data_IF_900689297544
#
_entry.id   IF_900689297544
#
_cell.length_a   1.000
_cell.length_b   1.000
_cell.length_c   1.000
_cell.angle_alpha   90.00
_cell.angle_beta   90.00
_cell.angle_gamma   90.00
#
_symmetry.space_group_name_H-M   'P 1'
#
loop_
_entity.id
_entity.type
_entity.pdbx_description
1 polymer ?
#
# COMPACT_ATOMS: atom_id res chain seq x y z
N UNK A 1 8.39 -5.12 5.04
CA UNK A 1 8.72 -3.87 4.83
C UNK A 1 7.72 -2.90 5.78
N UNK A 2 7.93 -1.85 5.91
CA UNK A 2 7.29 -0.90 6.83
C UNK A 2 5.75 -1.24 7.43
N UNK A 3 5.20 -0.75 5.89
CA UNK A 3 3.98 -0.44 5.52
C UNK A 3 2.77 -1.72 5.07
N UNK A 4 3.77 -2.40 4.50
CA UNK A 4 2.67 -3.85 3.76
C UNK A 4 3.89 -4.81 4.20
N UNK A 5 2.73 -6.10 4.27
CA UNK A 5 3.46 -7.34 3.98
C UNK A 5 3.26 -7.90 2.91
N UNK A 6 4.49 -9.00 2.53
CA UNK A 6 4.11 -9.45 1.56
C UNK A 6 3.55 -10.71 1.39
N UNK A 7 2.48 -11.10 1.04
CA UNK A 7 1.29 -12.00 1.55
C UNK A 7 1.95 -13.22 0.28
N UNK A 8 2.16 -13.06 -0.74
CA UNK A 8 1.89 -14.01 -1.93
C UNK A 8 3.21 -13.66 -2.85
N UNK A 9 4.15 -14.41 -3.44
CA UNK A 9 4.68 -14.16 -4.82
C UNK A 9 4.59 -15.83 -5.78
N UNK A 10 3.97 -15.30 -6.97
CA UNK A 10 3.85 -16.55 -7.81
C UNK A 10 4.55 -15.64 -9.52
N UNK A 11 5.32 -16.70 -10.38
CA UNK A 11 5.87 -16.72 -11.35
C UNK A 11 4.94 -17.00 -12.29
N UNK A 12 4.50 -16.50 -13.02
CA UNK A 12 3.63 -16.90 -14.41
C UNK A 12 4.07 -16.55 -15.76
N UNK A 13 4.61 -17.58 -16.24
CA UNK A 13 4.83 -16.83 -18.03
C UNK A 13 5.47 -15.63 -17.77
N UNK A 14 6.48 -15.90 -16.78
CA UNK A 14 7.62 -14.96 -17.04
C UNK A 14 7.26 -13.47 -15.95
N UNK A 15 6.12 -13.73 -15.87
CA UNK A 15 5.66 -11.82 -14.98
C UNK A 15 5.92 -13.00 -13.65
N UNK A 16 6.77 -11.96 -13.44
CA UNK A 16 6.32 -12.26 -11.31
C UNK A 16 5.18 -11.31 -10.84
N UNK A 17 4.43 -11.97 -9.74
CA UNK A 17 3.20 -10.90 -9.38
C UNK A 17 3.83 -11.18 -7.71
N UNK A 18 3.90 -10.21 -7.23
CA UNK A 18 4.29 -9.84 -5.69
C UNK A 18 2.80 -9.26 -5.16
N UNK A 19 2.20 -10.00 -4.45
CA UNK A 19 0.90 -9.55 -3.34
C UNK A 19 1.32 -8.82 -2.00
N UNK A 20 1.14 -7.81 -1.83
CA UNK A 20 1.03 -6.52 -0.73
C UNK A 20 0.00 -6.52 0.38
N UNK A 21 -0.60 -6.69 1.45
CA UNK A 21 -1.53 -5.87 2.06
C UNK A 21 -0.84 -4.89 3.29
N UNK A 22 -1.67 -3.74 3.20
CA UNK A 22 -1.14 -2.85 4.10
C UNK A 22 -1.62 -3.38 5.76
N UNK A 23 -0.13 -3.18 6.57
CA UNK A 23 -0.19 -3.36 7.64
C UNK A 23 -1.39 -3.11 8.46
N UNK A 24 -1.74 -3.65 9.85
CA UNK A 24 -2.78 -2.53 10.92
C UNK A 24 -2.20 -1.65 11.72
N UNK A 25 -1.43 -0.76 11.15
CA UNK A 25 -1.10 -0.06 12.07
C UNK A 25 -1.59 1.32 11.72
N UNK A 26 -2.59 1.61 12.08
CA UNK A 26 -3.35 3.32 12.04
C UNK A 26 -2.38 4.48 11.76
N UNK A 27 -2.89 5.07 10.86
CA UNK A 27 -1.91 6.16 10.15
C UNK A 27 -1.51 6.95 11.07
N UNK A 28 -0.21 7.37 11.04
CA UNK A 28 0.05 8.67 12.29
C UNK A 28 -0.57 10.11 12.13
N UNK A 29 -0.96 10.26 10.69
CA UNK A 29 -1.79 11.64 10.40
C UNK A 29 -2.68 11.81 11.13
N UNK A 30 -3.59 10.75 11.23
CA UNK A 30 -5.32 10.83 12.02
C UNK A 30 -4.95 10.04 13.49
N UNK A 31 -3.86 10.58 14.38
CA UNK A 31 -3.48 9.94 15.63
C UNK A 31 -4.56 10.55 16.53
N UNK A 32 -4.82 11.92 16.43
CA UNK A 32 -5.99 12.27 16.82
C UNK A 32 -7.45 11.33 16.65
N UNK A 33 -7.87 10.44 15.94
CA UNK A 33 -8.92 9.74 15.79
C UNK A 33 -8.70 8.71 16.06
N UNK A 34 -10.39 7.73 16.21
CA UNK A 34 -10.37 6.62 17.32
C UNK A 34 -10.81 5.66 16.38
N UNK A 35 -9.49 4.82 15.61
CA UNK A 35 -9.82 4.27 14.11
C UNK A 35 -9.56 2.67 14.08
N UNK A 36 -11.02 1.67 13.85
CA UNK A 36 -10.74 0.75 13.54
C UNK A 36 -10.63 0.33 12.40
N UNK A 37 -9.64 -0.68 12.02
CA UNK A 37 -9.35 -1.65 11.09
C UNK A 37 -10.63 -2.09 9.98
N UNK A 38 -11.39 -1.98 8.70
CA UNK A 38 -12.47 -2.44 8.43
C UNK A 38 -12.01 -2.84 7.14
N UNK A 39 -11.56 -3.85 6.58
CA UNK A 39 -10.77 -4.10 5.52
C UNK A 39 -10.59 -3.78 5.03
N UNK A 40 -10.18 -3.88 3.53
CA UNK A 40 -9.26 -3.24 2.71
C UNK A 40 -10.37 -2.65 1.41
N UNK A 41 -9.63 -1.79 1.10
CA UNK A 41 -10.04 -1.29 -0.21
C UNK A 41 -9.95 -2.24 -1.72
N UNK A 42 -10.72 -2.01 -3.20
CA UNK A 42 -10.37 -2.84 -4.06
C UNK A 42 -9.01 -3.41 -4.34
N UNK A 43 -8.46 -4.23 -4.66
CA UNK A 43 -7.09 -4.51 -4.99
C UNK A 43 -6.56 -3.70 -6.01
N UNK A 44 -5.43 -3.04 -6.50
CA UNK A 44 -4.87 -2.35 -7.08
C UNK A 44 -3.44 -3.12 -7.82
N UNK A 45 -3.63 -2.97 -9.12
CA UNK A 45 -2.30 -3.64 -9.46
C UNK A 45 -1.24 -2.53 -10.65
N UNK A 46 -0.45 -2.45 -9.65
CA UNK A 46 0.83 -1.60 -10.46
C UNK A 46 1.96 -1.96 -11.39
N UNK A 47 2.55 -1.69 -12.09
CA UNK A 47 3.64 -2.16 -13.07
C UNK A 47 4.74 -1.59 -12.24
N UNK A 48 5.73 -2.48 -11.85
CA UNK A 48 6.87 -2.18 -11.09
C UNK A 48 8.16 -2.75 -12.48
N UNK A 49 9.52 -1.75 -11.95
CA UNK A 49 10.56 -2.40 -12.64
C UNK A 49 11.30 -3.56 -12.96
N UNK A 50 11.34 -4.03 -14.07
CA UNK A 50 11.97 -5.43 -14.52
C UNK A 50 12.52 -6.15 -13.17
N UNK A 51 12.57 -7.12 -12.87
CA UNK A 51 13.59 -8.05 -12.23
C UNK A 51 13.98 -9.07 -12.75
N UNK A 52 15.38 -8.93 -12.96
CA UNK A 52 15.96 -10.22 -14.04
C UNK A 52 15.33 -10.01 -15.55
N UNK A 53 14.87 -10.06 -15.90
CA UNK A 53 14.82 -9.49 -17.05
C UNK A 53 12.90 -10.21 -17.37
N UNK A 54 12.20 -10.09 -15.94
CA UNK A 54 11.02 -10.51 -15.66
C UNK A 54 10.12 -9.88 -15.59
N UNK A 55 9.02 -8.87 -16.01
CA UNK A 55 7.73 -8.34 -15.51
C UNK A 55 7.84 -8.60 -14.24
N UNK A 56 6.79 -7.38 -13.62
CA UNK A 56 7.11 -7.03 -12.18
C UNK A 56 5.39 -6.24 -12.10
N UNK A 57 4.53 -7.73 -11.66
CA UNK A 57 3.13 -6.71 -11.03
C UNK A 57 2.89 -6.63 -9.48
N UNK A 58 2.79 -5.53 -9.18
CA UNK A 58 2.38 -5.93 -7.68
C UNK A 58 1.30 -5.80 -7.30
N UNK A 59 0.23 -6.37 -6.77
CA UNK A 59 -1.14 -6.73 -6.52
C UNK A 59 -1.05 -5.75 -5.06
N UNK A 60 -1.48 -5.20 -4.78
CA UNK A 60 -1.82 -4.10 -3.67
C UNK A 60 -3.22 -3.75 -2.86
N UNK A 61 -3.08 -4.10 -1.56
CA UNK A 61 -4.52 -4.48 -1.01
C UNK A 61 -4.26 -2.97 0.56
N UNK A 62 -4.59 -2.06 0.08
CA UNK A 62 -4.55 -0.96 0.89
C UNK A 62 -5.94 -0.65 2.05
N UNK A 63 -5.42 -0.41 3.15
CA UNK A 63 -6.86 -0.71 4.47
C UNK A 63 -7.59 0.43 4.48
N UNK A 64 -8.80 0.39 4.86
CA UNK A 64 -9.82 1.16 5.35
C UNK A 64 -9.64 1.69 6.99
N UNK A 65 -9.61 2.43 7.12
CA UNK A 65 -10.13 2.78 8.53
C UNK A 65 -11.35 3.45 8.85
N UNK A 66 -12.00 2.86 10.26
CA UNK A 66 -13.06 3.79 10.37
C UNK A 66 -13.03 4.34 11.38
N UNK A 67 -13.12 5.46 11.62
CA UNK A 67 -13.54 6.31 12.63
C UNK A 67 -14.69 6.29 13.78
N UNK A 68 -14.55 5.95 14.67
CA UNK A 68 -15.91 4.78 15.59
C UNK A 68 -16.71 6.32 15.75
N UNK A 69 -16.30 7.73 16.33
CA UNK A 69 -17.03 8.82 16.54
C UNK A 69 -18.00 9.62 15.34
N UNK A 70 -16.92 9.42 14.20
CA UNK A 70 -17.86 10.14 13.58
C UNK A 70 -18.23 9.12 12.39
N UNK A 71 -18.15 7.95 12.34
CA UNK A 71 -18.04 7.16 10.98
C UNK A 71 -18.07 7.24 9.65
N UNK A 72 -16.62 8.13 9.84
CA UNK A 72 -16.01 7.88 8.36
C UNK A 72 -15.41 7.24 8.04
N UNK A 73 -14.97 6.85 6.70
CA UNK A 73 -14.40 5.55 6.44
C UNK A 73 -12.98 6.60 5.97
N UNK A 74 -11.59 6.65 6.31
CA UNK A 74 -10.53 6.86 6.09
C UNK A 74 -9.41 5.61 4.91
N UNK A 75 -8.33 6.61 4.62
CA UNK A 75 -7.29 5.55 4.07
C UNK A 75 -6.12 6.47 5.04
N UNK A 76 -4.86 6.02 4.84
CA UNK A 76 -3.46 6.40 4.87
C UNK A 76 -3.52 7.25 3.59
N UNK A 77 -2.98 8.36 4.37
CA UNK A 77 -2.22 9.39 2.87
C UNK A 77 -1.23 8.79 2.32
N UNK A 78 -1.61 8.29 1.38
CA UNK A 78 0.33 8.02 0.88
C UNK A 78 1.41 8.69 0.10
N UNK A 79 1.08 9.86 -0.53
CA UNK A 79 1.77 10.85 -0.64
C UNK A 79 2.55 11.21 0.46
N UNK A 80 1.81 11.65 1.10
CA UNK A 80 2.08 12.46 2.63
C UNK A 80 3.22 11.34 3.19
N UNK A 81 3.28 10.16 3.18
CA UNK A 81 4.13 8.78 3.62
C UNK A 81 5.14 8.58 2.61
N UNK A 82 5.28 8.71 1.59
CA UNK A 82 6.43 9.45 0.45
C UNK A 82 7.45 10.45 0.83
N UNK A 83 6.33 11.91 1.20
CA UNK A 83 7.13 12.59 1.57
C UNK A 83 8.03 12.59 2.90
N UNK A 84 7.43 11.83 3.52
CA UNK A 84 8.20 11.61 5.41
C UNK A 84 8.82 10.67 5.27
N UNK A 85 9.30 9.85 4.39
CA UNK A 85 10.18 8.45 4.38
C UNK A 85 11.55 9.20 4.03
N UNK A 86 12.86 8.20 4.57
CA UNK A 86 13.97 8.20 4.36
C UNK A 86 14.43 6.67 3.22
N UNK A 87 13.19 6.46 2.76
CA UNK A 87 13.26 5.38 1.65
C UNK A 87 14.02 5.85 0.38
N UNK A 88 14.40 4.43 -0.23
CA UNK A 88 15.13 4.74 -1.79
C UNK A 88 14.34 5.68 -2.48
N UNK A 89 14.30 6.50 -3.39
CA UNK A 89 13.94 6.95 -4.64
C UNK A 89 12.58 6.33 -5.17
N UNK A 90 13.05 4.90 -5.61
CA UNK A 90 12.26 4.03 -6.45
C UNK A 90 11.22 3.87 -5.47
N UNK A 91 10.94 3.47 -4.37
CA UNK A 91 10.37 3.32 -3.21
C UNK A 91 9.45 4.38 -3.22
N UNK A 92 9.70 5.43 -2.99
CA UNK A 92 9.21 6.71 -2.75
C UNK A 92 8.12 6.77 -3.90
N UNK A 93 8.98 6.63 -5.02
CA UNK A 93 7.92 6.83 -6.43
C UNK A 93 6.66 6.05 -6.56
N UNK A 94 7.02 4.80 -6.09
CA UNK A 94 5.87 3.39 -5.71
C UNK A 94 5.05 4.18 -5.03
N UNK A 95 4.92 4.18 -3.98
CA UNK A 95 4.42 4.91 -2.81
C UNK A 95 2.98 6.27 -3.71
N UNK A 96 4.21 7.27 -4.42
CA UNK A 96 3.17 8.17 -5.04
C UNK A 96 2.29 7.32 -6.28
N UNK A 97 2.98 6.37 -7.07
CA UNK A 97 1.90 5.71 -7.97
C UNK A 97 0.53 5.42 -7.39
N UNK A 98 0.43 4.76 -5.95
CA UNK A 98 -0.44 4.34 -5.11
C UNK A 98 -1.58 5.41 -4.98
N UNK A 99 -0.89 6.63 -4.34
CA UNK A 99 -1.66 7.80 -4.25
C UNK A 99 -2.79 8.00 -5.11
N UNK A 100 -2.14 7.68 -6.35
CA UNK A 100 -3.27 7.97 -7.80
C UNK A 100 -4.45 7.31 -7.67
N UNK A 101 -4.58 6.29 -7.01
CA UNK A 101 -5.52 5.53 -7.07
C UNK A 101 -6.79 5.74 -5.73
#
# INVERSE_FOLDING_TARGET
MEYFDITKTADVEGVLHISFEEKSNPPAELSDRLLNSKGFLPEITVDDFPIRGKSVKLHIKRRRWLDVKTNETLQRNWELVAKGTRMTQDFAEFLKKISLY
#
